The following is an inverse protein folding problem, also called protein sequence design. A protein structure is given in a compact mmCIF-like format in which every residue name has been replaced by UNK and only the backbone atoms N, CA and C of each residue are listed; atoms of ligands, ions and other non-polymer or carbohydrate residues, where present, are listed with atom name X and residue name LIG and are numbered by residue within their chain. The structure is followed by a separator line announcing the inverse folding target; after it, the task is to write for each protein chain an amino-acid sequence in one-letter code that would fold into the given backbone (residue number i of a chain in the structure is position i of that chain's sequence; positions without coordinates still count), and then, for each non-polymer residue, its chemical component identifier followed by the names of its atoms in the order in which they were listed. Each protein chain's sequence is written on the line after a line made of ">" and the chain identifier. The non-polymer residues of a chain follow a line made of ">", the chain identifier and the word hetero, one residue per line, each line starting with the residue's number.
data_IF_046638080338
#
_entry.id   IF_046638080338
#
_cell.length_a   1.000
_cell.length_b   1.000
_cell.length_c   1.000
_cell.angle_alpha   90.00
_cell.angle_beta   90.00
_cell.angle_gamma   90.00
#
_symmetry.space_group_name_H-M   'P 1'
#
loop_
_entity.id
_entity.type
_entity.pdbx_description
1 polymer ?
#
# COMPACT_ATOMS: atom_id res chain seq x y z
N UNK A 1 30.75 6.13 -1.91
CA UNK A 1 29.20 6.17 -1.51
C UNK A 1 28.64 6.39 -0.28
N UNK A 2 27.56 6.77 0.03
CA UNK A 2 27.20 7.14 1.61
C UNK A 2 26.50 5.41 2.27
N UNK A 3 27.04 4.84 3.30
CA UNK A 3 26.94 3.64 3.67
C UNK A 3 25.80 3.83 4.75
N UNK A 4 24.32 3.48 4.37
CA UNK A 4 23.41 3.69 4.83
C UNK A 4 23.38 2.33 6.01
N UNK A 5 23.06 2.90 7.34
CA UNK A 5 23.01 1.68 8.28
C UNK A 5 21.54 1.65 8.88
N UNK A 6 21.16 0.06 8.12
CA UNK A 6 19.67 -0.28 7.70
C UNK A 6 19.22 -1.32 8.96
N UNK A 7 20.15 -1.17 9.90
CA UNK A 7 19.45 -1.93 11.58
C UNK A 7 18.77 -1.46 12.57
N UNK A 8 18.30 -0.31 11.87
CA UNK A 8 16.88 0.59 12.92
C UNK A 8 15.58 0.56 11.97
N UNK A 9 15.81 -0.83 10.56
CA UNK A 9 15.00 -1.19 9.94
C UNK A 9 14.19 -2.08 10.78
N UNK A 10 13.11 -2.39 10.85
CA UNK A 10 12.40 -3.69 12.31
C UNK A 10 11.66 -4.43 10.37
N UNK A 11 11.22 -4.14 9.35
CA UNK A 11 10.82 -4.27 8.00
C UNK A 11 11.32 -5.38 7.55
N UNK A 12 11.21 -6.29 6.67
CA UNK A 12 12.06 -7.04 5.48
C UNK A 12 12.52 -5.87 4.62
N UNK A 13 13.90 -5.62 4.58
CA UNK A 13 14.39 -4.70 4.18
C UNK A 13 15.31 -5.41 2.16
N UNK A 14 15.04 -4.81 1.74
CA UNK A 14 15.72 -4.71 -0.16
C UNK A 14 16.29 -3.82 -0.59
N UNK A 15 17.73 -4.02 -0.94
CA UNK A 15 18.34 -3.19 -1.24
C UNK A 15 18.82 -3.51 -2.94
N UNK A 16 19.66 -2.95 -3.45
CA UNK A 16 20.42 -2.99 -4.37
C UNK A 16 21.30 -4.09 -4.95
N UNK A 17 21.80 -4.26 -3.70
CA UNK A 17 22.38 -5.71 -3.18
C UNK A 17 22.01 -7.29 -3.24
N UNK A 18 20.68 -6.70 -2.84
CA UNK A 18 19.54 -8.17 -2.83
C UNK A 18 19.30 -8.81 -3.82
N UNK A 19 19.08 -9.92 -4.31
CA UNK A 19 19.06 -10.79 -5.58
C UNK A 19 17.45 -10.26 -5.90
N UNK A 20 16.20 -10.76 -5.02
CA UNK A 20 15.16 -10.35 -5.30
C UNK A 20 15.06 -8.42 -5.74
N UNK A 21 16.02 -7.53 -5.59
CA UNK A 21 15.60 -6.40 -5.52
C UNK A 21 15.08 -6.04 -7.35
N UNK A 22 15.67 -6.15 -8.38
CA UNK A 22 15.37 -6.43 -9.68
C UNK A 22 13.92 -6.30 -10.02
N UNK A 23 13.08 -7.29 -9.31
CA UNK A 23 11.48 -7.36 -9.55
C UNK A 23 10.98 -7.16 -8.02
N UNK A 24 11.08 -6.73 -7.16
CA UNK A 24 10.58 -5.92 -6.33
C UNK A 24 10.33 -4.08 -6.12
N UNK A 25 11.76 -3.78 -7.06
CA UNK A 25 11.24 -2.12 -7.24
C UNK A 25 10.46 -1.78 -8.58
N UNK A 26 9.83 -2.91 -9.11
CA UNK A 26 9.13 -2.78 -10.14
C UNK A 26 7.61 -2.57 -10.12
N UNK A 27 7.22 -1.59 -10.53
CA UNK A 27 5.36 -1.61 -10.64
C UNK A 27 4.98 -2.07 -11.57
N UNK A 28 3.39 -2.33 -11.79
CA UNK A 28 2.71 -3.10 -12.31
C UNK A 28 2.65 -2.23 -13.88
N UNK A 29 2.98 -0.71 -13.59
CA UNK A 29 3.42 -0.88 -15.23
C UNK A 29 4.87 -1.04 -15.68
N UNK A 30 5.12 -1.83 -16.21
CA UNK A 30 6.51 -1.77 -16.95
C UNK A 30 7.40 -0.80 -17.25
N UNK A 31 6.53 0.66 -17.86
CA UNK A 31 7.29 1.32 -18.52
C UNK A 31 7.87 1.79 -17.55
N UNK A 32 7.62 1.81 -15.98
CA UNK A 32 8.06 2.59 -14.74
C UNK A 32 9.22 2.27 -14.44
N UNK A 33 10.25 2.67 -14.81
CA UNK A 33 11.70 2.68 -14.22
C UNK A 33 12.34 3.90 -13.55
N UNK A 34 12.08 2.98 -11.88
CA UNK A 34 12.62 3.85 -10.93
C UNK A 34 13.61 2.87 -10.17
N UNK A 35 14.73 3.52 -9.14
CA UNK A 35 15.75 2.43 -8.41
C UNK A 35 15.47 2.95 -7.48
N UNK A 36 14.34 2.60 -6.37
CA UNK A 36 14.79 3.15 -4.34
C UNK A 36 15.79 2.38 -4.55
N UNK A 37 16.59 3.52 -3.41
CA UNK A 37 17.40 3.59 -2.47
C UNK A 37 17.22 1.82 -1.79
N UNK A 38 16.34 1.87 -0.93
CA UNK A 38 15.44 0.69 -0.27
C UNK A 38 14.07 0.36 -0.14
N UNK A 39 13.53 -1.01 -0.26
CA UNK A 39 12.28 -0.99 -0.13
C UNK A 39 12.03 -1.56 1.37
N UNK A 40 11.32 -1.02 1.62
CA UNK A 40 10.67 -1.52 3.60
C UNK A 40 9.80 -2.32 3.45
N UNK A 41 9.23 -3.68 3.84
CA UNK A 41 8.46 -4.13 3.65
C UNK A 41 7.66 -4.22 5.00
N UNK A 42 6.61 -3.46 5.74
CA UNK A 42 6.23 -3.38 6.74
C UNK A 42 5.30 -4.42 6.72
N UNK A 43 4.86 -4.78 8.40
CA UNK A 43 3.97 -5.99 8.52
C UNK A 43 3.21 -5.34 9.86
N UNK A 44 3.74 -4.66 10.53
CA UNK A 44 3.37 -3.43 11.91
C UNK A 44 3.43 -2.19 11.70
N UNK A 45 2.85 -1.56 12.65
CA UNK A 45 2.55 -0.46 12.58
C UNK A 45 4.10 0.52 13.05
N UNK A 46 4.55 -0.30 13.83
CA UNK A 46 6.40 0.15 14.40
C UNK A 46 7.29 -0.04 13.31
N UNK A 47 7.12 -0.96 11.79
CA UNK A 47 7.81 -1.00 11.00
C UNK A 47 7.87 0.18 10.14
N UNK A 48 6.54 0.46 10.03
CA UNK A 48 6.54 2.14 9.17
C UNK A 48 7.09 3.32 9.71
N UNK A 49 6.64 3.07 11.17
CA UNK A 49 7.30 4.20 11.97
C UNK A 49 8.94 4.19 12.25
N UNK A 50 8.85 3.00 12.18
CA UNK A 50 10.71 3.07 12.39
C UNK A 50 11.80 3.47 10.87
N UNK A 51 10.71 3.46 9.62
CA UNK A 51 11.17 3.47 8.05
C UNK A 51 10.47 4.99 8.06
N UNK A 52 9.88 5.77 8.50
CA UNK A 52 10.32 7.06 8.37
C UNK A 52 10.87 7.60 9.47
N UNK A 53 11.34 7.27 10.35
CA UNK A 53 12.21 7.70 11.26
C UNK A 53 14.03 7.30 10.75
N UNK A 54 14.02 6.52 9.95
CA UNK A 54 15.23 6.04 9.14
C UNK A 54 15.06 7.32 7.90
N UNK A 55 14.52 7.54 7.01
CA UNK A 55 14.07 8.32 6.02
C UNK A 55 14.41 9.66 6.45
N UNK A 56 13.85 10.24 7.24
CA UNK A 56 13.91 11.65 8.25
C UNK A 56 15.12 12.03 8.65
N UNK A 57 15.91 11.09 9.18
CA UNK A 57 17.44 11.13 10.15
C UNK A 57 18.33 10.67 9.06
N UNK A 58 18.03 10.22 7.79
CA UNK A 58 19.29 10.66 6.74
C UNK A 58 18.60 11.60 5.52
N UNK A 59 17.51 12.33 5.54
CA UNK A 59 17.06 13.19 4.79
C UNK A 59 16.58 12.85 3.47
N UNK A 60 15.94 11.39 3.32
CA UNK A 60 15.34 10.96 2.04
C UNK A 60 13.89 11.24 1.65
N UNK A 61 13.56 11.19 0.81
CA UNK A 61 12.42 11.10 0.60
C UNK A 61 11.57 9.63 0.59
N UNK A 62 10.11 9.50 1.28
CA UNK A 62 9.30 8.46 1.30
C UNK A 62 8.45 8.26 0.38
N UNK A 63 7.94 7.23 -0.18
CA UNK A 63 6.78 6.69 -1.01
C UNK A 63 6.14 5.96 -0.53
N UNK A 64 5.06 5.29 -0.09
CA UNK A 64 4.12 4.61 0.27
C UNK A 64 3.58 3.80 -0.93
N UNK A 65 3.71 2.56 -0.90
CA UNK A 65 3.27 1.58 -1.94
C UNK A 65 2.33 0.36 -1.22
N UNK A 66 1.59 0.11 -1.83
CA UNK A 66 1.01 -1.34 -1.27
C UNK A 66 0.49 -2.21 -2.57
N UNK A 67 -0.47 -1.76 -3.69
CA UNK A 67 -0.91 -2.62 -4.58
C UNK A 67 0.34 -2.47 -5.96
N UNK A 68 1.12 -1.43 -6.23
CA UNK A 68 1.88 -1.10 -7.18
C UNK A 68 1.47 -0.77 -8.68
N UNK A 69 0.05 -0.20 -8.53
CA UNK A 69 -1.18 0.43 -9.72
C UNK A 69 -0.52 2.05 -10.03
N UNK A 70 0.05 2.48 -9.08
CA UNK A 70 -0.03 3.99 -9.90
C UNK A 70 0.44 3.88 -11.03
N UNK A 71 -0.26 4.68 -11.99
CA UNK A 71 -0.35 4.59 -13.53
C UNK A 71 1.27 5.52 -13.76
N UNK A 72 1.35 6.66 -13.03
CA UNK A 72 2.54 7.48 -13.08
C UNK A 72 3.91 7.12 -12.63
N UNK A 73 3.51 6.10 -11.57
CA UNK A 73 4.52 5.53 -10.28
C UNK A 73 4.70 6.08 -9.43
N UNK A 74 4.00 6.91 -8.84
CA UNK A 74 4.21 8.24 -7.79
C UNK A 74 4.38 6.98 -6.50
N UNK A 75 3.50 5.72 -6.61
CA UNK A 75 4.19 5.02 -5.34
C UNK A 75 5.95 4.26 -5.48
N UNK A 76 6.69 4.84 -5.72
CA UNK A 76 8.47 4.29 -6.05
C UNK A 76 8.82 5.71 -6.70
N UNK A 77 10.48 5.59 -6.92
CA UNK A 77 11.32 6.83 -6.58
C UNK A 77 12.60 6.93 -6.68
N UNK A 78 13.66 7.23 -7.42
CA UNK A 78 14.54 7.06 -7.80
C UNK A 78 15.57 7.83 -6.20
N UNK A 79 16.99 6.47 -6.03
CA UNK A 79 17.42 6.97 -4.46
C UNK A 79 16.56 7.57 -2.75
N UNK A 80 15.22 6.65 -2.92
CA UNK A 80 14.45 7.27 -1.74
C UNK A 80 13.86 6.07 -1.19
N UNK A 81 13.57 6.32 -0.07
CA UNK A 81 12.79 5.08 0.86
C UNK A 81 11.59 4.99 0.37
N UNK A 82 11.17 3.36 -0.15
CA UNK A 82 9.74 2.49 -0.63
C UNK A 82 9.49 1.96 0.92
N UNK A 83 8.13 2.72 1.72
CA UNK A 83 7.90 1.99 2.44
C UNK A 83 6.59 1.33 2.31
N UNK A 84 6.35 -0.37 1.66
CA UNK A 84 5.72 -1.32 1.69
C UNK A 84 4.97 -1.88 2.31
N UNK A 85 3.43 -1.37 2.40
CA UNK A 85 2.19 -2.13 3.41
C UNK A 85 1.83 -3.23 3.06
N UNK A 86 2.21 -3.81 1.54
CA UNK A 86 1.57 -5.08 1.15
C UNK A 86 1.52 -5.96 2.17
N UNK A 87 2.19 -6.00 3.03
CA UNK A 87 1.92 -7.07 3.90
C UNK A 87 1.03 -7.11 5.31
N UNK A 88 0.32 -5.71 4.79
CA UNK A 88 -0.34 -5.38 6.15
C UNK A 88 -2.00 -5.29 5.40
N UNK A 89 -2.41 -6.81 5.51
CA UNK A 89 -3.65 -7.20 4.20
C UNK A 89 -5.14 -7.39 5.18
N UNK A 90 -4.71 -7.45 6.60
CA UNK A 90 -5.88 -7.98 7.72
C UNK A 90 -7.38 -6.99 7.51
N UNK A 91 -8.23 -7.97 7.71
CA UNK A 91 -9.90 -7.84 7.40
C UNK A 91 -10.56 -7.82 8.02
N UNK A 92 -11.06 -6.66 8.88
CA UNK A 92 -11.91 -7.25 10.16
C UNK A 92 -13.45 -6.78 9.49
N UNK A 93 -14.52 -7.40 9.57
CA UNK A 93 -15.77 -6.98 9.21
C UNK A 93 -16.43 -7.16 10.63
N UNK A 94 -17.53 -5.96 10.97
CA UNK A 94 -17.89 -5.42 11.55
C UNK A 94 -19.63 -5.80 11.17
N UNK A 95 -20.28 -6.60 11.40
CA UNK A 95 -21.60 -6.95 10.70
C UNK A 95 -22.42 -6.04 11.66
N UNK A 96 -22.53 -5.65 13.01
CA UNK A 96 -23.20 -4.86 13.68
C UNK A 96 -23.62 -3.61 13.61
N UNK A 97 -22.60 -2.98 13.01
CA UNK A 97 -22.28 -1.48 12.52
C UNK A 97 -21.83 -1.73 10.96
N UNK A 98 -22.33 -2.88 10.26
CA UNK A 98 -22.25 -2.88 9.08
C UNK A 98 -20.62 -1.79 8.32
N UNK A 99 -19.90 -1.94 8.84
CA UNK A 99 -18.34 -1.41 8.88
C UNK A 99 -17.19 -2.87 8.17
N UNK A 100 -16.25 -1.98 7.60
CA UNK A 100 -15.12 -3.25 7.26
C UNK A 100 -13.87 -2.10 7.52
N UNK A 101 -13.27 -2.78 8.57
CA UNK A 101 -11.63 -1.92 8.32
C UNK A 101 -10.68 -2.82 7.95
N UNK A 102 -9.66 -2.27 7.25
CA UNK A 102 -9.11 -2.40 6.14
C UNK A 102 -7.46 -2.18 6.48
N UNK A 103 -6.43 -3.02 6.14
CA UNK A 103 -5.01 -2.29 6.40
C UNK A 103 -4.66 -1.95 5.00
N UNK A 104 -3.72 -1.55 5.14
CA UNK A 104 -3.24 -0.35 4.07
C UNK A 104 -2.63 -1.32 2.58
N UNK A 105 -2.26 -2.53 3.35
CA UNK A 105 -2.13 -3.46 2.15
C UNK A 105 -3.13 -4.54 1.42
N UNK A 106 -3.99 -4.15 1.91
CA UNK A 106 -5.69 -5.10 1.91
C UNK A 106 -5.87 -4.61 -0.20
N UNK A 107 -5.93 -5.59 -0.96
CA UNK A 107 -6.07 -5.69 -2.36
C UNK A 107 -7.46 -5.85 -2.61
N UNK A 108 -8.31 -5.75 -3.28
CA UNK A 108 -9.84 -5.69 -4.01
C UNK A 108 -10.28 -7.13 -4.10
N UNK A 109 -9.14 -7.61 -4.42
CA UNK A 109 -9.81 -9.24 -4.57
C UNK A 109 -10.21 -10.07 -2.70
N UNK A 110 -9.13 -9.51 -1.86
CA UNK A 110 -9.33 -9.91 -0.33
C UNK A 110 -10.39 -9.28 0.12
N UNK A 111 -10.53 -8.28 -0.38
CA UNK A 111 -11.70 -7.28 0.28
C UNK A 111 -12.82 -7.96 -0.52
N UNK A 112 -13.15 -8.44 -1.89
CA UNK A 112 -14.69 -8.97 -2.47
C UNK A 112 -14.62 -10.19 -2.00
N UNK A 113 -13.68 -11.13 -1.64
CA UNK A 113 -14.00 -12.09 -1.19
C UNK A 113 -14.27 -11.78 -0.07
N UNK A 114 -14.32 -11.56 1.02
CA UNK A 114 -14.62 -11.20 2.65
C UNK A 114 -15.56 -10.72 2.80
N UNK A 115 -16.47 -9.79 2.23
CA UNK A 115 -17.27 -9.01 2.26
C UNK A 115 -18.25 -9.59 1.62
N UNK A 116 -18.39 -10.22 -0.06
CA UNK A 116 -19.37 -10.95 -0.70
C UNK A 116 -19.81 -12.11 -0.40
N UNK A 117 -19.14 -13.02 0.79
CA UNK A 117 -19.35 -14.13 1.56
C UNK A 117 -20.03 -13.59 2.54
N UNK A 118 -20.64 -12.97 3.02
CA UNK A 118 -21.24 -11.74 3.60
C UNK A 118 -22.83 -11.79 3.34
N UNK A 119 -22.71 -11.05 1.95
CA UNK A 119 -23.97 -10.86 1.11
C UNK A 119 -23.35 -9.24 1.04
N UNK A 120 -22.94 -8.77 1.22
CA UNK A 120 -21.99 -7.53 1.17
C UNK A 120 -21.82 -6.65 -0.31
N UNK A 121 -22.06 -5.99 -0.55
CA UNK A 121 -21.73 -4.90 -1.55
C UNK A 121 -20.96 -4.17 -1.54
N UNK A 122 -19.84 -4.07 -2.49
CA UNK A 122 -18.17 -2.96 -1.96
C UNK A 122 -18.46 -2.16 -3.05
N UNK A 123 -18.16 -0.62 -3.41
CA UNK A 123 -18.11 0.18 -4.62
C UNK A 123 -16.36 -0.14 -5.41
N UNK A 124 -15.96 -0.72 -5.15
CA UNK A 124 -14.94 -1.31 -5.82
C UNK A 124 -14.48 -1.29 -7.13
N UNK A 125 -12.78 -0.66 -7.31
CA UNK A 125 -12.38 -1.20 -9.11
C UNK A 125 -12.72 -2.51 -9.67
N UNK A 126 -12.24 -2.33 -10.71
CA UNK A 126 -12.46 -4.09 -11.55
C UNK A 126 -10.91 -4.69 -11.35
N UNK A 127 -9.98 -3.98 -11.04
CA UNK A 127 -8.57 -4.91 -10.90
C UNK A 127 -8.96 -5.42 -9.85
N UNK A 128 -8.54 -6.87 -9.34
CA UNK A 128 -8.46 -7.39 -8.27
C UNK A 128 -6.79 -7.41 -7.50
N UNK A 129 -6.07 -7.37 -8.09
CA UNK A 129 -4.63 -6.72 -7.42
C UNK A 129 -4.36 -5.49 -7.03
N UNK A 130 -5.32 -4.02 -7.47
CA UNK A 130 -5.53 -2.57 -6.64
C UNK A 130 -5.18 -3.07 -5.31
N UNK A 131 -4.58 -2.18 -4.61
CA UNK A 131 -4.76 -1.63 -3.21
C UNK A 131 -5.80 -0.88 -2.68
N UNK A 132 -6.64 -0.97 -1.98
CA UNK A 132 -8.05 -0.90 -1.46
C UNK A 132 -7.92 0.51 -0.90
N UNK A 133 -6.72 0.77 -0.04
CA UNK A 133 -6.95 2.30 0.23
C UNK A 133 -6.00 3.06 -0.79
N UNK A 134 -5.14 2.94 -1.25
CA UNK A 134 -4.77 3.73 -2.55
C UNK A 134 -5.89 4.12 -3.14
N UNK A 135 -6.61 3.10 -3.53
CA UNK A 135 -7.66 3.15 -4.79
C UNK A 135 -9.02 3.99 -4.03
N UNK A 136 -9.42 3.68 -2.68
CA UNK A 136 -10.54 4.66 -2.41
C UNK A 136 -9.85 5.99 -1.89
N UNK A 137 -8.27 6.12 -1.66
CA UNK A 137 -7.76 7.95 -1.63
C UNK A 137 -7.82 8.78 -2.98
N UNK A 138 -7.58 7.53 -3.95
CA UNK A 138 -8.06 8.23 -5.35
C UNK A 138 -9.58 8.25 -6.25
N UNK A 139 -10.02 8.55 -4.97
CA UNK A 139 -12.11 8.75 -5.01
C UNK A 139 -12.30 7.26 -5.61
N UNK A 140 -11.77 6.28 -6.10
CA UNK A 140 -12.93 4.49 -6.03
C UNK A 140 -13.37 4.44 -6.89
N UNK A 141 -13.56 5.15 -7.97
CA UNK A 141 -14.24 4.68 -9.26
C UNK A 141 -14.21 3.11 -9.77
N UNK A 142 -15.24 2.71 -9.86
CA UNK A 142 -15.14 1.20 -10.50
C UNK A 142 -16.87 0.70 -11.04
N UNK A 143 -17.21 -0.71 -11.78
CA UNK A 143 -18.19 -0.61 -12.40
C UNK A 143 -19.52 -0.68 -11.80
N UNK A 144 -19.60 -0.78 -10.54
CA UNK A 144 -20.75 -0.80 -9.56
C UNK A 144 -20.73 0.96 -9.08
N UNK A 145 -20.40 1.90 -9.27
CA UNK A 145 -20.17 3.36 -8.60
C UNK A 145 -21.25 4.18 -9.25
N UNK A 146 -21.91 3.96 -10.57
CA UNK A 146 -23.69 4.85 -10.29
C UNK A 146 -24.51 4.04 -9.33
N UNK A 147 -24.66 2.99 -9.11
CA UNK A 147 -25.30 2.10 -8.34
C UNK A 147 -24.98 2.69 -6.62
N UNK A 148 -23.32 2.45 -6.83
CA UNK A 148 -23.13 2.09 -4.77
C UNK A 148 -22.35 3.94 -4.67
N UNK A 149 -22.16 4.85 -5.81
CA UNK A 149 -21.17 5.84 -5.39
C UNK A 149 -19.95 5.08 -5.84
N UNK A 150 -18.90 6.48 -5.02
CA UNK A 150 -17.35 6.35 -5.44
C UNK A 150 -16.79 4.98 -3.60
N UNK A 151 -15.88 4.52 -4.09
CA UNK A 151 -15.14 4.22 -2.80
C UNK A 151 -15.62 5.26 -1.44
N UNK A 152 -14.41 6.29 -1.93
CA UNK A 152 -14.48 7.92 -0.85
C UNK A 152 -15.33 7.80 -0.26
N UNK A 153 -16.78 7.75 -0.96
CA UNK A 153 -18.11 8.36 -0.18
C UNK A 153 -19.04 7.16 0.54
N UNK A 154 -17.85 6.17 1.18
CA UNK A 154 -18.24 4.63 1.95
C UNK A 154 -16.74 5.02 2.97
N UNK A 155 -15.99 6.02 2.83
CA UNK A 155 -14.80 6.33 3.95
C UNK A 155 -15.87 6.55 5.37
N UNK A 156 -15.92 6.20 6.50
CA UNK A 156 -16.20 6.72 7.77
C UNK A 156 -14.89 6.85 8.50
N UNK A 157 -13.82 6.66 8.40
CA UNK A 157 -12.16 6.78 9.51
C UNK A 157 -11.56 6.07 8.42
N UNK A 158 -10.32 6.96 8.57
CA UNK A 158 -9.17 6.49 8.06
C UNK A 158 -7.71 6.61 9.65
N UNK A 159 -7.17 5.81 9.55
CA UNK A 159 -6.09 5.63 10.13
C UNK A 159 -4.80 6.23 9.82
N UNK A 160 -3.95 7.09 10.29
CA UNK A 160 -2.83 7.40 9.64
C UNK A 160 -1.57 7.37 10.95
N UNK A 161 -0.31 7.24 10.33
CA UNK A 161 0.94 7.07 10.66
C UNK A 161 1.68 8.06 10.59
N UNK A 162 2.18 8.79 11.64
CA UNK A 162 3.23 10.21 11.28
C UNK A 162 4.69 10.08 11.57
#
# INVERSE_FOLDING_TARGET
>A
MINFDYRCLTGEVITKEDFEYEEERKAWNRAIEKYPLVIVYCKTEDDIRNAIIFAKNNSLSIRIRSGRHHYEGYSTGNDIVVIDVSKMNKIYIDEKNETVKVQGGTRNRELYKAVGKKGYPFPGGGCPSVGVVAFTLGGGWGYSSRLLGLGCDRLVEAELID
#
